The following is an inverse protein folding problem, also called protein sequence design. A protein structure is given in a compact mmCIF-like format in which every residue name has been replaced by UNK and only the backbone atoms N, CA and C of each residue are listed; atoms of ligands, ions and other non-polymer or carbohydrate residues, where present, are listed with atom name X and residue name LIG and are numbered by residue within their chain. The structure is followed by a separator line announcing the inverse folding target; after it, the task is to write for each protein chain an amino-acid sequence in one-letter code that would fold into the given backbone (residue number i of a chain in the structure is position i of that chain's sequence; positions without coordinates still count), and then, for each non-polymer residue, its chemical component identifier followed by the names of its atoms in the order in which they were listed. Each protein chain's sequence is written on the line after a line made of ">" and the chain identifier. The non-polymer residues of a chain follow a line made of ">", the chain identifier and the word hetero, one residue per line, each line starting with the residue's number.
data_IF_686715649895
#
_entry.id   IF_686715649895
#
_cell.length_a   1.000
_cell.length_b   1.000
_cell.length_c   1.000
_cell.angle_alpha   90.00
_cell.angle_beta   90.00
_cell.angle_gamma   90.00
#
_symmetry.space_group_name_H-M   'P 1'
#
loop_
_entity.id
_entity.type
_entity.pdbx_description
1 polymer ?
#
# COMPACT_ATOMS: atom_id res chain seq x y z
N UNK A 1 -14.48 -29.68 -49.70
CA UNK A 1 -15.63 -29.28 -50.11
C UNK A 1 -16.79 -29.66 -49.20
N UNK A 2 -16.96 -28.63 -48.40
CA UNK A 2 -17.71 -28.88 -46.73
C UNK A 2 -18.96 -28.27 -47.12
N UNK A 3 -20.35 -28.39 -47.04
CA UNK A 3 -21.56 -28.19 -47.72
C UNK A 3 -22.22 -27.07 -46.63
N UNK A 4 -23.05 -26.08 -46.94
CA UNK A 4 -23.23 -24.86 -45.94
C UNK A 4 -24.20 -25.28 -45.49
N UNK A 5 -24.19 -25.32 -43.83
CA UNK A 5 -25.13 -24.94 -42.94
C UNK A 5 -25.80 -23.66 -43.17
N UNK A 6 -27.49 -24.06 -43.25
CA UNK A 6 -28.17 -22.84 -43.43
C UNK A 6 -28.85 -22.38 -42.53
N UNK A 7 -28.40 -21.40 -42.15
CA UNK A 7 -29.02 -20.63 -41.16
C UNK A 7 -30.93 -20.33 -41.11
N UNK A 8 -31.31 -20.88 -40.52
CA UNK A 8 -33.09 -20.73 -40.05
C UNK A 8 -33.44 -19.14 -39.12
N UNK A 9 -33.91 -17.97 -39.88
CA UNK A 9 -34.25 -16.95 -39.68
C UNK A 9 -34.97 -17.26 -38.57
N UNK A 10 -34.93 -17.44 -37.50
CA UNK A 10 -36.24 -17.05 -36.11
C UNK A 10 -36.67 -15.62 -36.12
N UNK A 11 -37.46 -14.88 -36.65
CA UNK A 11 -38.27 -13.59 -36.25
C UNK A 11 -38.18 -13.73 -34.55
N UNK A 12 -37.57 -12.68 -34.29
CA UNK A 12 -37.73 -12.31 -32.56
C UNK A 12 -38.84 -11.27 -32.42
N UNK A 13 -40.14 -11.60 -31.92
CA UNK A 13 -41.48 -11.08 -31.71
C UNK A 13 -40.68 -10.21 -30.30
N UNK A 14 -40.47 -8.91 -30.79
CA UNK A 14 -40.44 -8.14 -29.63
C UNK A 14 -41.13 -7.93 -28.51
N UNK A 15 -41.19 -8.77 -27.18
CA UNK A 15 -41.42 -8.97 -25.77
C UNK A 15 -41.25 -7.33 -25.50
N UNK A 16 -42.52 -6.65 -25.53
CA UNK A 16 -42.92 -5.41 -25.01
C UNK A 16 -43.06 -5.54 -23.56
N UNK A 17 -42.27 -5.43 -22.73
CA UNK A 17 -42.70 -5.68 -21.30
C UNK A 17 -44.10 -4.87 -20.63
N UNK A 18 -44.84 -5.56 -19.74
CA UNK A 18 -45.86 -4.39 -19.50
C UNK A 18 -45.17 -3.34 -18.30
N UNK A 19 -45.40 -2.16 -18.71
CA UNK A 19 -44.71 -0.73 -17.95
C UNK A 19 -45.88 -1.34 -16.60
N UNK A 20 -44.98 -1.73 -15.39
CA UNK A 20 -45.98 -2.19 -14.22
C UNK A 20 -46.45 -0.76 -13.70
N UNK A 21 -47.92 -0.68 -13.63
CA UNK A 21 -49.07 0.75 -13.30
C UNK A 21 -48.82 0.55 -11.68
N UNK A 22 -47.89 -0.35 -10.97
CA UNK A 22 -47.65 0.49 -9.38
C UNK A 22 -46.61 0.72 -9.34
N UNK A 23 -45.94 1.44 -10.46
CA UNK A 23 -44.44 2.42 -9.75
C UNK A 23 -45.12 4.05 -9.72
N UNK A 24 -46.22 4.96 -10.54
CA UNK A 24 -46.70 5.55 -10.52
C UNK A 24 -47.20 6.19 -9.49
N UNK A 25 -47.75 5.63 -8.27
CA UNK A 25 -48.15 6.40 -6.81
C UNK A 25 -47.10 7.35 -5.88
N UNK A 26 -45.62 7.43 -6.31
CA UNK A 26 -44.44 7.40 -5.89
C UNK A 26 -44.28 9.62 -5.34
N UNK A 27 -45.63 10.17 -6.66
CA UNK A 27 -45.32 11.50 -6.66
C UNK A 27 -44.89 11.93 -7.64
N UNK A 28 -44.90 13.54 -7.63
CA UNK A 28 -44.18 14.03 -8.98
C UNK A 28 -43.27 15.21 -8.16
N UNK A 29 -41.68 15.28 -8.90
CA UNK A 29 -40.92 16.35 -8.38
C UNK A 29 -40.78 17.62 -8.99
N UNK A 30 -41.71 18.54 -8.35
CA UNK A 30 -42.38 19.47 -9.19
C UNK A 30 -41.08 20.76 -9.17
N UNK A 31 -40.78 21.12 -10.01
CA UNK A 31 -39.67 22.35 -10.56
C UNK A 31 -40.49 23.39 -10.67
N UNK A 32 -40.22 25.06 -10.41
CA UNK A 32 -41.15 25.79 -10.71
C UNK A 32 -39.83 27.10 -11.05
N UNK A 33 -39.72 27.80 -12.10
CA UNK A 33 -39.13 29.03 -12.56
C UNK A 33 -37.62 28.63 -12.20
N UNK A 34 -37.16 27.51 -12.72
CA UNK A 34 -35.81 27.25 -13.24
C UNK A 34 -34.82 28.26 -13.93
N UNK A 35 -34.03 28.86 -13.45
CA UNK A 35 -33.34 30.07 -14.37
C UNK A 35 -31.86 29.99 -14.16
N UNK A 36 -31.22 28.91 -13.60
CA UNK A 36 -29.85 28.45 -13.84
C UNK A 36 -29.28 28.36 -15.05
N UNK A 37 -28.16 29.77 -15.31
CA UNK A 37 -27.53 29.65 -16.42
C UNK A 37 -28.17 29.85 -17.83
N UNK A 38 -28.44 29.84 -18.69
CA UNK A 38 -29.54 29.41 -19.82
C UNK A 38 -30.73 29.30 -19.64
N UNK A 39 -31.42 28.69 -18.32
CA UNK A 39 -32.67 28.66 -18.26
C UNK A 39 -33.59 29.07 -18.37
N UNK A 40 -34.81 29.69 -18.92
CA UNK A 40 -35.27 30.60 -19.32
C UNK A 40 -37.05 30.46 -18.22
N UNK A 41 -36.43 30.30 -16.60
CA UNK A 41 -37.99 30.11 -16.03
C UNK A 41 -38.44 29.04 -16.27
N UNK A 42 -37.87 28.02 -16.19
CA UNK A 42 -38.36 26.33 -16.67
C UNK A 42 -39.42 25.83 -15.84
N UNK A 43 -40.21 25.44 -15.90
CA UNK A 43 -41.37 24.61 -14.75
C UNK A 43 -41.08 23.34 -15.46
N UNK A 44 -41.18 22.39 -14.84
CA UNK A 44 -40.99 20.73 -15.05
C UNK A 44 -41.39 20.22 -14.41
N UNK A 45 -42.46 18.77 -13.77
CA UNK A 45 -42.61 17.91 -13.33
C UNK A 45 -42.05 16.54 -13.63
N UNK A 46 -41.33 15.53 -12.92
CA UNK A 46 -41.04 14.83 -13.06
C UNK A 46 -41.35 13.52 -12.41
N UNK A 47 -41.72 12.31 -12.92
CA UNK A 47 -41.99 11.12 -11.92
C UNK A 47 -41.16 10.65 -11.44
N UNK A 48 -41.57 10.89 -9.85
CA UNK A 48 -40.61 10.02 -8.79
C UNK A 48 -40.68 8.43 -9.32
N UNK A 49 -39.66 7.98 -8.83
CA UNK A 49 -39.49 6.60 -8.83
C UNK A 49 -38.88 5.78 -10.31
N UNK A 50 -38.99 6.97 -11.54
CA UNK A 50 -39.14 6.51 -12.71
C UNK A 50 -37.50 6.95 -12.97
N UNK A 51 -37.37 5.91 -14.06
CA UNK A 51 -36.11 6.86 -14.74
C UNK A 51 -36.20 7.75 -16.09
N UNK A 52 -36.00 8.73 -15.52
CA UNK A 52 -36.14 9.72 -16.35
C UNK A 52 -35.14 10.63 -17.15
N UNK A 53 -34.91 10.60 -17.84
CA UNK A 53 -34.46 11.06 -19.47
C UNK A 53 -34.63 11.90 -19.78
N UNK A 54 -33.50 12.88 -19.56
CA UNK A 54 -33.64 14.49 -20.24
C UNK A 54 -32.58 14.51 -21.66
N UNK A 55 -33.07 15.21 -22.41
CA UNK A 55 -32.43 14.89 -24.09
C UNK A 55 -32.55 16.34 -24.25
N UNK A 56 -31.92 16.80 -25.83
CA UNK A 56 -31.89 18.03 -26.59
C UNK A 56 -30.35 18.10 -26.84
N UNK A 57 -30.38 18.92 -27.97
CA UNK A 57 -29.14 19.85 -28.75
C UNK A 57 -28.18 20.25 -27.23
N UNK A 58 -27.08 19.91 -27.90
CA UNK A 58 -25.82 20.67 -27.43
C UNK A 58 -26.05 21.58 -26.94
N UNK A 59 -25.75 22.73 -25.34
CA UNK A 59 -26.38 23.85 -24.95
C UNK A 59 -27.93 24.00 -24.67
N UNK A 60 -28.44 23.15 -25.00
CA UNK A 60 -30.10 23.62 -24.30
C UNK A 60 -30.09 23.55 -23.01
N UNK A 61 -29.23 23.16 -21.74
CA UNK A 61 -30.05 23.43 -21.14
C UNK A 61 -29.92 22.62 -19.82
N UNK A 62 -29.73 21.38 -20.59
CA UNK A 62 -30.12 20.10 -19.98
C UNK A 62 -28.93 20.07 -18.74
N UNK A 63 -27.68 20.11 -18.60
CA UNK A 63 -27.10 19.94 -17.54
C UNK A 63 -27.07 20.88 -16.44
N UNK A 64 -27.40 22.18 -17.24
CA UNK A 64 -28.39 23.00 -16.18
C UNK A 64 -29.18 22.81 -15.60
N UNK A 65 -30.35 22.09 -15.95
CA UNK A 65 -31.27 21.20 -15.42
C UNK A 65 -30.97 20.35 -14.44
N UNK A 66 -30.05 19.29 -14.94
CA UNK A 66 -29.68 18.29 -14.23
C UNK A 66 -28.89 18.53 -12.87
N UNK A 67 -27.73 18.99 -13.30
CA UNK A 67 -26.70 19.32 -12.52
C UNK A 67 -26.88 20.27 -12.02
N UNK A 68 -26.55 21.26 -12.33
CA UNK A 68 -26.64 22.92 -11.47
C UNK A 68 -28.03 23.60 -10.61
N UNK A 69 -29.24 23.03 -11.04
CA UNK A 69 -30.30 23.17 -10.09
C UNK A 69 -30.90 21.46 -9.69
N UNK A 70 -31.35 21.08 -9.82
CA UNK A 70 -31.83 19.13 -9.53
C UNK A 70 -30.67 18.85 -8.54
N UNK A 71 -29.34 18.51 -8.73
CA UNK A 71 -28.16 17.88 -7.85
C UNK A 71 -28.16 18.86 -7.01
N UNK A 72 -27.52 19.89 -7.55
CA UNK A 72 -27.05 21.28 -6.14
C UNK A 72 -27.99 21.00 -5.10
N UNK A 73 -29.29 21.30 -5.49
CA UNK A 73 -30.37 21.27 -4.73
C UNK A 73 -30.49 20.37 -3.74
N UNK A 74 -30.26 19.46 -4.05
CA UNK A 74 -30.87 18.32 -3.32
C UNK A 74 -29.51 17.87 -2.48
N UNK A 75 -28.33 18.27 -2.88
CA UNK A 75 -26.99 18.10 -2.27
C UNK A 75 -27.42 18.93 -1.48
N UNK A 76 -27.70 20.46 -1.30
CA UNK A 76 -27.91 21.81 -0.95
C UNK A 76 -28.82 21.40 0.44
N UNK A 77 -29.75 20.43 0.16
CA UNK A 77 -31.10 20.20 1.47
C UNK A 77 -30.52 19.46 2.28
N UNK A 78 -29.52 17.78 1.45
CA UNK A 78 -28.71 16.91 2.40
C UNK A 78 -28.00 17.68 3.72
N UNK A 79 -27.08 18.73 3.15
CA UNK A 79 -26.34 19.04 3.92
C UNK A 79 -27.14 20.28 5.04
N UNK A 80 -28.34 20.69 5.18
CA UNK A 80 -28.50 21.53 5.06
C UNK A 80 -29.59 20.84 6.71
N UNK A 81 -29.44 19.20 6.24
CA UNK A 81 -30.19 18.58 7.97
C UNK A 81 -28.91 18.07 8.98
N UNK A 82 -27.44 18.30 7.98
CA UNK A 82 -26.50 17.93 9.06
C UNK A 82 -26.23 18.62 10.22
N UNK A 83 -25.58 18.13 11.06
CA UNK A 83 -25.42 18.97 12.73
C UNK A 83 -24.90 20.36 12.08
N UNK A 84 -24.85 21.34 13.42
CA UNK A 84 -24.15 22.39 12.59
C UNK A 84 -23.05 22.63 12.96
N UNK A 85 -22.23 22.05 13.43
CA UNK A 85 -20.75 21.49 12.99
C UNK A 85 -20.39 21.09 11.74
N UNK A 86 -20.88 20.31 11.29
CA UNK A 86 -20.52 19.70 10.14
C UNK A 86 -20.89 21.04 8.91
N UNK A 87 -22.13 22.00 9.04
CA UNK A 87 -22.00 22.59 7.80
C UNK A 87 -21.04 23.91 8.02
N UNK A 88 -20.15 24.30 9.34
CA UNK A 88 -19.55 25.15 9.27
C UNK A 88 -18.36 24.56 8.63
N UNK A 89 -17.89 22.94 8.37
CA UNK A 89 -16.76 22.80 7.75
C UNK A 89 -17.17 22.62 6.23
N UNK A 90 -18.26 21.89 5.78
CA UNK A 90 -18.73 22.02 5.22
C UNK A 90 -18.78 23.19 3.96
N UNK A 91 -19.12 24.34 5.23
CA UNK A 91 -19.74 25.52 3.80
C UNK A 91 -20.71 25.23 3.34
N UNK A 92 -21.83 26.36 3.25
CA UNK A 92 -23.35 26.48 2.46
C UNK A 92 -22.89 26.34 1.37
N UNK A 93 -23.57 25.54 0.44
CA UNK A 93 -23.81 25.33 -1.30
C UNK A 93 -24.43 26.77 -1.72
N UNK A 94 -23.93 27.27 -2.94
CA UNK A 94 -24.89 28.27 -3.27
C UNK A 94 -25.94 27.93 -3.77
N UNK A 95 -27.46 28.56 -3.17
CA UNK A 95 -28.48 28.11 -3.82
C UNK A 95 -28.69 28.35 -4.95
N UNK A 96 -29.22 27.36 -5.93
CA UNK A 96 -29.72 27.45 -7.04
C UNK A 96 -30.79 28.69 -7.59
N UNK A 97 -31.15 29.58 -8.75
CA UNK A 97 -31.53 30.14 -8.90
C UNK A 97 -33.23 29.39 -9.93
N UNK A 98 -33.78 29.30 -8.78
CA UNK A 98 -34.92 28.43 -8.68
C UNK A 98 -36.37 28.75 -7.91
N UNK A 99 -37.25 29.35 -8.63
CA UNK A 99 -38.60 29.33 -7.66
C UNK A 99 -38.66 28.62 -6.32
N UNK A 100 -39.08 27.34 -6.73
CA UNK A 100 -39.77 26.07 -5.78
C UNK A 100 -39.09 25.11 -6.76
N UNK A 101 -38.64 24.13 -5.61
CA UNK A 101 -38.51 22.85 -5.85
C UNK A 101 -39.59 22.01 -4.19
N UNK A 102 -40.19 21.58 -5.33
CA UNK A 102 -41.31 20.37 -4.71
C UNK A 102 -40.64 18.73 -4.36
N UNK A 103 -40.59 17.78 -3.57
CA UNK A 103 -40.27 16.40 -3.92
C UNK A 103 -39.20 15.79 -4.38
N UNK A 104 -38.12 17.02 -3.82
CA UNK A 104 -36.77 15.90 -4.18
C UNK A 104 -36.00 15.65 -3.40
N UNK A 105 -35.41 14.55 -3.42
CA UNK A 105 -34.62 13.40 -2.68
C UNK A 105 -33.36 13.95 -2.47
N UNK A 106 -32.88 13.19 -1.33
CA UNK A 106 -31.16 13.23 -1.37
C UNK A 106 -30.13 13.37 -3.10
N UNK A 107 -29.82 13.93 -3.17
CA UNK A 107 -29.18 13.47 -4.97
C UNK A 107 -27.44 13.62 -5.11
N UNK A 108 -27.22 12.60 -5.70
CA UNK A 108 -26.11 11.95 -5.75
C UNK A 108 -25.72 12.32 -7.32
N UNK A 109 -24.89 13.00 -8.17
CA UNK A 109 -24.28 12.82 -9.32
C UNK A 109 -23.47 11.99 -9.65
N UNK A 110 -23.86 11.20 -10.65
CA UNK A 110 -22.29 10.74 -11.40
C UNK A 110 -22.58 11.39 -12.10
N UNK A 111 -21.14 12.20 -12.46
CA UNK A 111 -20.50 12.75 -13.74
C UNK A 111 -19.22 12.02 -14.28
N UNK A 112 -18.59 12.05 -15.84
CA UNK A 112 -17.30 12.04 -15.98
C UNK A 112 -16.20 12.52 -15.38
N UNK A 113 -16.42 13.62 -14.61
CA UNK A 113 -15.43 14.06 -13.95
C UNK A 113 -14.50 13.04 -12.97
N UNK A 114 -13.08 12.61 -13.86
CA UNK A 114 -12.21 11.61 -13.27
C UNK A 114 -11.71 12.03 -11.32
N UNK A 115 -12.03 11.08 -10.67
CA UNK A 115 -11.59 10.99 -9.62
C UNK A 115 -10.13 11.34 -9.16
N UNK A 116 -9.73 12.31 -8.55
CA UNK A 116 -8.52 12.79 -8.51
C UNK A 116 -7.53 11.16 -7.94
N UNK A 117 -6.76 10.65 -8.85
CA UNK A 117 -5.96 9.39 -8.43
C UNK A 117 -4.92 9.83 -7.68
N UNK A 118 -4.55 9.44 -6.57
CA UNK A 118 -3.39 9.41 -6.01
C UNK A 118 -2.58 7.89 -5.86
N UNK A 119 -1.71 8.25 -5.70
CA UNK A 119 -0.20 7.17 -6.19
C UNK A 119 -0.75 5.63 -5.40
N UNK A 120 -1.29 5.61 -4.68
CA UNK A 120 -1.44 4.69 -3.38
C UNK A 120 -3.30 3.86 -4.18
N UNK A 121 -3.89 5.03 -5.07
CA UNK A 121 -5.66 4.85 -5.23
C UNK A 121 -5.15 3.18 -6.45
N UNK A 122 -5.92 2.48 -6.06
CA UNK A 122 -6.39 1.60 -7.13
C UNK A 122 -7.68 1.13 -7.37
N UNK A 123 -7.84 0.58 -8.46
CA UNK A 123 -9.69 0.23 -8.80
C UNK A 123 -10.18 -0.60 -7.00
N UNK A 124 -9.30 -1.91 -6.73
CA UNK A 124 -9.64 -2.20 -5.40
C UNK A 124 -9.97 -1.20 -4.51
N UNK A 125 -8.94 0.04 -4.13
CA UNK A 125 -9.22 0.44 -2.73
C UNK A 125 -10.53 2.00 -3.37
N UNK A 126 -11.04 2.11 -5.03
CA UNK A 126 -12.26 3.06 -4.82
C UNK A 126 -13.49 2.11 -5.16
N UNK A 127 -13.11 0.78 -5.03
CA UNK A 127 -14.63 -0.10 -4.88
C UNK A 127 -14.73 -0.46 -3.71
N UNK A 128 -13.88 -0.63 -2.72
CA UNK A 128 -13.57 -1.68 -1.12
C UNK A 128 -12.95 -2.73 -1.26
N UNK A 129 -13.43 -3.16 -2.36
CA UNK A 129 -13.23 -4.55 -2.55
C UNK A 129 -11.67 -5.39 -1.99
N UNK A 130 -10.72 -4.08 -2.27
CA UNK A 130 -9.37 -4.81 -1.01
C UNK A 130 -9.64 -4.14 0.05
N UNK A 131 -10.48 -4.37 0.62
CA UNK A 131 -10.93 -4.17 2.14
C UNK A 131 -11.74 -5.50 2.52
N UNK A 132 -12.66 -5.67 1.42
CA UNK A 132 -13.21 -7.26 1.70
C UNK A 132 -12.58 -8.30 1.58
N UNK A 133 -11.07 -7.87 0.37
CA UNK A 133 -9.71 -8.86 0.17
C UNK A 133 -9.14 -9.15 2.03
N UNK A 134 -8.96 -7.81 2.35
CA UNK A 134 -8.21 -7.65 3.63
C UNK A 134 -8.87 -8.45 4.90
N UNK A 135 -9.78 -8.61 5.11
CA UNK A 135 -10.69 -8.93 5.78
C UNK A 135 -10.76 -10.77 5.53
N UNK A 136 -11.09 -11.14 4.57
CA UNK A 136 -10.79 -12.20 4.02
C UNK A 136 -9.59 -13.04 4.07
N UNK A 137 -8.46 -12.52 4.07
CA UNK A 137 -7.47 -12.70 3.69
C UNK A 137 -6.70 -13.15 5.69
N UNK A 138 -7.39 -11.95 6.20
CA UNK A 138 -6.64 -12.05 7.80
C UNK A 138 -7.77 -13.09 8.74
N UNK A 139 -9.03 -13.69 7.65
CA UNK A 139 -9.87 -14.83 8.74
C UNK A 139 -9.96 -16.21 8.26
N UNK A 140 -9.52 -16.10 6.85
CA UNK A 140 -9.69 -17.55 6.56
C UNK A 140 -7.83 -17.69 5.71
N UNK A 141 -7.13 -16.91 5.64
CA UNK A 141 -6.08 -17.08 4.82
C UNK A 141 -5.13 -18.17 5.75
N UNK A 142 -4.70 -18.94 5.22
CA UNK A 142 -3.43 -19.84 5.71
C UNK A 142 -1.83 -19.23 5.64
N UNK A 143 -1.39 -18.66 6.51
CA UNK A 143 -0.46 -17.92 6.72
C UNK A 143 1.06 -19.03 7.07
N UNK A 144 2.05 -18.46 6.01
CA UNK A 144 3.10 -19.51 5.63
C UNK A 144 3.87 -18.59 6.39
N UNK A 145 5.29 -19.70 7.16
CA UNK A 145 6.54 -18.84 7.87
C UNK A 145 7.41 -18.11 6.46
N UNK A 146 7.70 -17.50 7.09
CA UNK A 146 8.72 -16.70 5.88
C UNK A 146 10.36 -17.87 5.64
N UNK A 147 10.49 -18.35 7.09
CA UNK A 147 11.90 -18.46 7.16
C UNK A 147 11.70 -20.06 6.66
N UNK A 148 10.92 -20.96 6.98
CA UNK A 148 10.64 -22.42 6.52
C UNK A 148 9.49 -22.56 5.62
N UNK A 149 8.62 -21.71 5.16
CA UNK A 149 7.31 -22.01 4.49
C UNK A 149 6.56 -22.89 5.01
N UNK A 150 6.58 -23.50 6.31
CA UNK A 150 5.58 -24.49 6.65
C UNK A 150 4.22 -22.94 6.91
N UNK A 151 3.25 -24.21 7.13
CA UNK A 151 1.75 -23.67 7.26
C UNK A 151 1.83 -23.41 9.05
N UNK A 152 2.04 -21.98 8.99
CA UNK A 152 1.13 -21.18 10.19
C UNK A 152 0.01 -22.00 10.58
N UNK A 153 -0.22 -22.90 10.83
CA UNK A 153 -1.46 -23.25 11.67
C UNK A 153 -1.62 -22.86 13.13
N UNK A 154 -3.04 -22.39 13.71
CA UNK A 154 -3.22 -22.23 15.27
C UNK A 154 -3.16 -24.07 15.70
N UNK A 155 -2.49 -23.92 16.76
CA UNK A 155 -2.33 -25.32 17.66
C UNK A 155 -3.44 -25.36 18.78
N UNK A 156 -3.84 -26.54 19.12
CA UNK A 156 -5.11 -26.58 20.02
C UNK A 156 -4.42 -26.39 21.46
N UNK A 157 -4.90 -25.85 22.56
CA UNK A 157 -4.81 -26.03 23.69
C UNK A 157 -4.32 -27.50 23.96
N UNK A 158 -4.85 -28.33 23.87
CA UNK A 158 -4.80 -29.67 24.31
C UNK A 158 -3.40 -30.32 23.28
N UNK A 159 -2.64 -29.60 21.90
CA UNK A 159 -1.78 -30.59 21.86
C UNK A 159 -0.54 -29.46 22.15
N UNK A 160 -0.59 -27.83 22.45
CA UNK A 160 0.46 -27.13 23.71
C UNK A 160 0.34 -27.77 24.58
N UNK A 161 -0.82 -27.92 25.89
CA UNK A 161 -0.53 -28.92 27.05
C UNK A 161 0.24 -30.42 26.64
N UNK A 162 0.42 -30.95 26.03
CA UNK A 162 0.93 -32.30 25.43
C UNK A 162 2.74 -31.68 25.33
N UNK A 163 2.58 -30.63 24.24
CA UNK A 163 4.29 -30.29 24.79
C UNK A 163 4.54 -29.51 26.05
N UNK A 164 4.23 -28.80 26.50
CA UNK A 164 4.60 -28.41 27.49
C UNK A 164 4.53 -29.70 28.59
N UNK A 165 4.43 -30.77 28.73
CA UNK A 165 3.85 -31.70 29.53
C UNK A 165 5.47 -32.44 29.37
N UNK A 166 5.50 -32.61 28.28
CA UNK A 166 6.83 -33.54 27.39
C UNK A 166 8.26 -32.86 27.60
N UNK A 167 7.84 -31.63 27.60
CA UNK A 167 9.33 -30.20 27.92
C UNK A 167 9.70 -30.40 29.05
N UNK A 168 8.92 -30.04 29.78
CA UNK A 168 8.85 -29.34 31.65
C UNK A 168 8.62 -30.61 32.64
N UNK A 169 8.55 -32.12 32.33
CA UNK A 169 8.07 -32.87 32.86
C UNK A 169 8.88 -32.79 34.27
N UNK A 170 8.35 -32.78 35.30
CA UNK A 170 8.62 -32.64 36.46
C UNK A 170 9.52 -31.89 37.48
N UNK A 171 9.67 -30.44 36.18
CA UNK A 171 10.40 -29.32 36.73
C UNK A 171 9.57 -28.09 37.14
N UNK A 172 9.77 -27.57 38.46
CA UNK A 172 9.25 -26.33 38.71
C UNK A 172 9.11 -25.34 37.23
N UNK A 173 7.81 -24.66 36.66
CA UNK A 173 7.29 -23.62 35.80
C UNK A 173 6.35 -22.88 36.36
N UNK A 174 6.29 -21.18 36.06
CA UNK A 174 5.57 -20.90 36.35
C UNK A 174 4.62 -20.35 35.10
N UNK A 175 3.08 -20.71 34.92
CA UNK A 175 2.80 -20.35 33.96
C UNK A 175 1.81 -18.94 34.07
N UNK A 176 2.58 -18.33 33.44
CA UNK A 176 2.17 -16.55 33.17
C UNK A 176 0.90 -16.27 31.52
N UNK A 177 -0.07 -15.35 31.79
CA UNK A 177 -0.16 -15.11 30.64
C UNK A 177 0.26 -13.54 30.50
N UNK A 178 0.72 -13.22 28.92
CA UNK A 178 1.09 -12.27 28.66
C UNK A 178 0.16 -11.19 28.55
N UNK A 179 -0.24 -9.95 28.87
CA UNK A 179 -1.17 -9.12 28.94
C UNK A 179 -0.28 -7.91 27.87
N UNK A 180 0.55 -7.21 28.68
CA UNK A 180 1.46 -6.19 27.63
C UNK A 180 2.23 -6.57 27.08
N UNK A 181 2.91 -6.42 25.92
CA UNK A 181 4.11 -6.40 25.39
C UNK A 181 4.89 -5.22 25.02
N UNK A 182 5.48 -4.69 25.00
CA UNK A 182 6.29 -3.69 24.34
C UNK A 182 5.69 -2.44 24.66
N UNK A 183 5.05 -1.92 25.49
CA UNK A 183 3.90 -0.72 25.29
C UNK A 183 4.07 0.18 26.27
N UNK A 184 4.15 1.89 25.84
CA UNK A 184 4.30 2.73 26.55
C UNK A 184 3.17 2.99 27.39
N UNK A 185 3.59 3.20 28.58
CA UNK A 185 2.24 3.65 30.05
C UNK A 185 2.60 3.23 30.88
N UNK A 186 2.24 3.78 31.98
CA UNK A 186 2.23 3.33 33.60
C UNK A 186 0.80 2.23 33.84
N UNK A 187 0.31 1.72 32.99
CA UNK A 187 -0.64 0.89 32.98
C UNK A 187 -1.58 0.60 34.37
N UNK A 188 -1.65 1.66 35.03
CA UNK A 188 -2.32 1.33 36.13
C UNK A 188 -3.75 1.14 36.02
N UNK A 189 -4.95 1.42 35.28
CA UNK A 189 -5.95 0.66 35.05
C UNK A 189 -6.04 -1.43 34.71
N UNK A 190 -4.73 -1.38 34.24
CA UNK A 190 -4.57 -2.70 34.18
C UNK A 190 -4.67 -3.45 35.81
N UNK A 191 -3.37 -2.70 36.20
CA UNK A 191 -3.21 -3.54 37.65
C UNK A 191 -4.23 -4.03 38.78
N UNK A 192 -5.19 -2.07 38.54
CA UNK A 192 -5.89 -2.03 39.52
C UNK A 192 -7.34 -3.57 38.96
N UNK A 193 -7.56 -3.76 37.86
CA UNK A 193 -8.48 -4.51 37.59
C UNK A 193 -8.22 -6.28 37.43
N UNK A 194 -6.51 -6.83 37.03
CA UNK A 194 -6.01 -7.49 38.18
C UNK A 194 -5.57 -7.80 39.02
N UNK A 195 -5.93 -6.60 40.34
CA UNK A 195 -6.64 -7.17 41.44
C UNK A 195 -7.86 -7.34 41.92
N UNK A 196 -8.93 -6.46 41.12
CA UNK A 196 -10.65 -6.47 41.29
C UNK A 196 -10.61 -8.28 40.80
N UNK A 197 -9.94 -8.65 40.09
CA UNK A 197 -9.64 -10.31 39.74
C UNK A 197 -9.09 -11.32 40.91
N UNK A 198 -8.61 -10.90 41.65
CA UNK A 198 -7.89 -11.65 42.41
C UNK A 198 -6.76 -12.17 42.17
N UNK A 199 -5.90 -12.15 40.93
CA UNK A 199 -4.50 -11.99 40.96
C UNK A 199 -3.50 -11.97 42.00
N UNK A 200 -2.50 -11.93 42.28
CA UNK A 200 -1.53 -12.33 43.71
C UNK A 200 -0.28 -11.92 42.81
N UNK A 201 0.04 -12.70 41.66
CA UNK A 201 1.68 -12.16 41.65
C UNK A 201 1.52 -11.69 40.11
N UNK A 202 2.74 -10.52 39.41
CA UNK A 202 2.41 -10.13 38.09
C UNK A 202 4.19 -10.31 37.95
N UNK A 203 5.27 -10.20 36.66
CA UNK A 203 6.17 -10.17 36.43
C UNK A 203 6.15 -9.10 35.69
N UNK A 204 7.37 -7.94 36.08
CA UNK A 204 7.01 -7.11 34.84
C UNK A 204 8.39 -6.40 34.60
N UNK A 205 8.56 -6.73 33.50
CA UNK A 205 9.86 -6.59 32.58
C UNK A 205 10.82 -7.60 33.20
N UNK A 206 10.51 -8.86 33.14
CA UNK A 206 10.95 -9.78 33.53
C UNK A 206 11.04 -9.96 35.37
N UNK A 207 11.00 -9.04 35.69
CA UNK A 207 11.29 -8.99 37.48
C UNK A 207 9.37 -10.17 38.18
N UNK A 208 10.10 -10.90 38.55
CA UNK A 208 8.62 -11.29 39.55
C UNK A 208 8.35 -11.17 40.76
N UNK A 209 7.44 -10.51 40.93
CA UNK A 209 6.56 -9.54 42.10
C UNK A 209 5.27 -9.77 42.76
N UNK A 210 4.65 -9.44 43.82
CA UNK A 210 3.59 -9.40 43.99
C UNK A 210 2.77 -7.83 43.65
N UNK A 211 1.39 -8.16 43.36
CA UNK A 211 0.64 -7.14 42.92
C UNK A 211 0.46 -6.11 43.21
N UNK A 212 0.69 -5.94 44.90
CA UNK A 212 0.88 -4.99 45.70
C UNK A 212 1.97 -3.84 46.05
N UNK A 213 3.13 -4.81 45.31
CA UNK A 213 4.36 -4.13 45.67
C UNK A 213 5.51 -3.37 44.13
N UNK A 214 4.30 -3.74 42.93
CA UNK A 214 4.27 -3.35 41.80
C UNK A 214 4.49 -1.24 41.85
N UNK A 215 6.04 -1.12 41.30
CA UNK A 215 6.39 0.44 41.27
C UNK A 215 5.18 1.11 40.40
N UNK A 216 5.34 2.22 40.12
CA UNK A 216 4.72 3.45 39.36
C UNK A 216 5.34 3.31 38.09
N UNK A 217 4.79 2.78 36.95
CA UNK A 217 5.77 2.28 35.63
C UNK A 217 5.65 4.05 35.01
N UNK A 218 6.96 4.33 34.20
CA UNK A 218 7.31 5.07 33.54
C UNK A 218 6.47 5.14 32.25
N UNK A 219 5.81 6.47 32.29
CA UNK A 219 4.47 6.71 31.12
C UNK A 219 5.30 6.30 29.53
N UNK A 220 6.84 6.99 29.69
CA UNK A 220 7.57 7.24 28.23
C UNK A 220 8.59 6.03 27.96
N UNK A 221 8.29 5.10 29.05
CA UNK A 221 9.51 3.72 28.30
C UNK A 221 8.30 2.83 28.20
N UNK A 222 9.01 1.75 27.78
CA UNK A 222 8.38 0.38 27.37
C UNK A 222 8.43 -0.41 28.45
N UNK A 223 7.31 -1.09 28.70
CA UNK A 223 7.46 -2.32 29.52
C UNK A 223 6.56 -3.54 29.12
N UNK A 224 6.89 -4.93 29.71
CA UNK A 224 6.42 -5.97 29.44
C UNK A 224 5.41 -6.39 31.13
N UNK A 225 4.52 -6.86 30.90
CA UNK A 225 3.61 -7.33 31.92
C UNK A 225 2.91 -8.48 31.69
N UNK A 226 3.51 -9.69 32.37
CA UNK A 226 2.74 -11.16 32.51
C UNK A 226 1.99 -11.00 33.65
N UNK A 227 0.93 -11.63 33.78
CA UNK A 227 0.53 -12.01 35.10
C UNK A 227 0.37 -13.14 35.50
N UNK A 228 0.64 -13.74 36.65
CA UNK A 228 1.10 -15.01 37.09
C UNK A 228 -0.22 -16.07 37.07
N UNK A 229 -0.49 -17.49 36.82
CA UNK A 229 -1.73 -18.00 36.89
C UNK A 229 -1.76 -18.76 37.78
N UNK A 230 -0.49 -19.61 37.32
CA UNK A 230 -0.39 -21.03 38.33
C UNK A 230 1.21 -21.00 38.30
N UNK A 231 1.91 -21.75 39.75
CA UNK A 231 2.84 -22.20 39.87
C UNK A 231 3.28 -23.80 40.22
N UNK A 232 3.35 -24.72 39.03
CA UNK A 232 3.21 -25.83 39.42
C UNK A 232 4.70 -26.72 38.94
N UNK A 233 4.38 -28.17 38.95
CA UNK A 233 5.52 -29.05 38.12
C UNK A 233 4.55 -29.81 37.60
N UNK A 234 4.32 -30.00 36.13
CA UNK A 234 3.93 -30.42 34.91
C UNK A 234 4.44 -31.68 35.52
N UNK A 235 3.08 -32.92 35.88
CA UNK A 235 2.87 -34.61 35.66
C UNK A 235 2.58 -35.22 35.23
N UNK A 236 2.74 -36.17 34.00
CA UNK A 236 1.74 -37.16 33.35
C UNK A 236 0.46 -37.72 34.08
N UNK A 237 0.69 -37.70 35.44
CA UNK A 237 -0.26 -38.35 36.27
C UNK A 237 -1.31 -37.38 36.28
N UNK A 238 -1.07 -36.11 36.44
CA UNK A 238 -2.24 -34.89 36.62
C UNK A 238 -2.26 -33.76 35.18
N UNK A 239 -2.58 -33.87 34.17
CA UNK A 239 -2.76 -33.63 33.21
C UNK A 239 -3.80 -32.23 33.26
N UNK A 240 -4.56 -32.61 33.98
CA UNK A 240 -6.10 -31.65 33.56
C UNK A 240 -5.83 -30.35 34.83
N UNK A 241 -4.84 -30.62 35.51
CA UNK A 241 -4.09 -29.15 36.47
C UNK A 241 -3.54 -28.53 35.24
N UNK A 242 -3.08 -29.24 34.51
CA UNK A 242 -2.10 -28.22 33.21
C UNK A 242 -2.50 -27.59 32.56
N UNK A 243 -3.85 -28.42 32.07
CA UNK A 243 -4.72 -27.80 30.85
C UNK A 243 -5.49 -26.76 31.63
N UNK A 244 -6.35 -27.07 32.68
CA UNK A 244 -6.79 -26.11 33.86
C UNK A 244 -6.28 -24.72 33.85
N UNK A 245 -4.56 -24.26 34.17
CA UNK A 245 -4.17 -23.28 34.01
C UNK A 245 -3.94 -22.56 32.72
N UNK A 246 -3.13 -23.41 31.69
CA UNK A 246 -3.31 -23.71 30.76
C UNK A 246 -3.94 -22.50 29.80
N UNK A 247 -5.39 -23.27 29.76
CA UNK A 247 -6.88 -22.31 29.48
C UNK A 247 -7.18 -21.26 29.54
N UNK A 248 -5.84 -20.91 31.08
CA UNK A 248 -6.68 -19.48 31.81
C UNK A 248 -5.61 -18.40 31.10
N UNK A 249 -4.29 -19.51 31.12
CA UNK A 249 -3.71 -18.01 30.62
C UNK A 249 -3.86 -17.61 29.36
N UNK A 250 -4.00 -18.94 28.05
CA UNK A 250 -4.46 -18.42 26.95
C UNK A 250 -5.64 -17.55 27.03
N UNK A 251 -6.98 -17.76 27.84
CA UNK A 251 -8.15 -16.56 27.59
C UNK A 251 -7.00 -15.06 28.14
N UNK A 252 -6.37 -15.30 29.20
CA UNK A 252 -6.01 -13.73 28.96
C UNK A 252 -4.80 -13.03 28.72
N UNK A 253 -3.68 -13.94 28.12
CA UNK A 253 -2.81 -14.35 27.15
C UNK A 253 -3.39 -13.61 25.73
N UNK A 254 -4.60 -13.45 25.26
CA UNK A 254 -4.76 -13.62 23.77
C UNK A 254 -4.42 -14.86 22.96
N UNK A 255 -4.39 -15.65 23.56
CA UNK A 255 -4.06 -17.22 22.62
C UNK A 255 -2.48 -17.21 22.91
N UNK A 256 -2.16 -16.93 23.89
CA UNK A 256 -0.38 -16.96 24.63
C UNK A 256 -0.14 -17.33 25.78
N UNK A 257 0.83 -17.90 25.86
CA UNK A 257 1.29 -18.35 27.41
C UNK A 257 2.83 -18.37 27.53
N UNK A 258 3.07 -17.77 28.63
CA UNK A 258 4.74 -17.62 28.85
C UNK A 258 5.03 -19.11 29.95
N UNK A 259 5.90 -20.26 29.40
CA UNK A 259 6.33 -20.77 30.93
C UNK A 259 7.83 -20.78 31.03
N UNK A 260 7.58 -20.02 31.91
CA UNK A 260 9.38 -19.41 32.84
C UNK A 260 9.52 -20.63 33.67
N UNK A 261 10.70 -20.90 33.57
CA UNK A 261 11.81 -21.63 34.48
C UNK A 261 12.68 -20.79 35.27
N UNK A 262 13.56 -21.20 36.06
CA UNK A 262 14.55 -20.90 36.52
C UNK A 262 15.57 -20.27 35.63
N UNK A 263 15.74 -20.64 34.72
CA UNK A 263 16.77 -20.67 33.28
C UNK A 263 16.13 -20.03 32.52
N UNK A 264 14.76 -19.82 32.01
CA UNK A 264 14.71 -19.45 30.95
C UNK A 264 12.93 -19.17 31.22
N UNK A 265 12.06 -18.34 29.61
CA UNK A 265 11.30 -18.13 29.66
C UNK A 265 10.73 -18.32 28.09
N UNK A 266 10.23 -19.01 27.77
CA UNK A 266 9.65 -20.14 26.67
C UNK A 266 7.88 -19.08 26.13
N UNK A 267 7.74 -18.58 25.14
CA UNK A 267 6.66 -18.32 25.10
C UNK A 267 6.12 -19.13 23.62
N UNK A 268 5.02 -19.69 24.49
CA UNK A 268 3.56 -20.54 23.31
C UNK A 268 2.83 -20.03 23.37
N UNK A 269 2.04 -20.20 22.05
CA UNK A 269 1.30 -19.76 20.75
C UNK A 269 0.61 -20.53 20.44
N UNK A 270 -1.28 -20.61 21.15
CA UNK A 270 -2.41 -21.10 19.82
C UNK A 270 -1.77 -20.70 18.54
N UNK A 271 -1.68 -19.61 18.20
CA UNK A 271 -1.51 -18.74 16.74
C UNK A 271 -0.53 -17.75 16.01
N UNK A 272 0.89 -17.57 17.30
CA UNK A 272 1.75 -16.84 16.46
C UNK A 272 2.91 -17.74 16.72
N UNK A 273 3.60 -18.80 16.79
CA UNK A 273 4.64 -19.09 16.49
C UNK A 273 4.32 -20.55 15.47
N UNK A 274 5.48 -20.64 14.68
CA UNK A 274 5.80 -21.53 13.69
C UNK A 274 6.16 -22.88 13.80
N UNK A 275 5.48 -24.06 13.77
CA UNK A 275 5.73 -25.13 13.70
C UNK A 275 6.99 -25.67 13.66
N UNK A 276 7.73 -25.59 12.33
CA UNK A 276 8.87 -26.10 12.22
C UNK A 276 10.00 -25.36 12.94
N UNK A 277 9.92 -23.98 12.49
CA UNK A 277 11.42 -23.26 13.04
C UNK A 277 11.47 -22.32 14.28
N UNK A 278 10.05 -22.43 14.77
CA UNK A 278 9.65 -21.71 16.49
C UNK A 278 9.23 -20.43 16.40
N UNK A 279 9.77 -19.74 14.84
CA UNK A 279 10.15 -18.31 14.93
C UNK A 279 8.51 -17.21 15.47
N UNK A 280 8.69 -16.69 15.84
CA UNK A 280 7.26 -15.79 15.95
C UNK A 280 6.63 -15.17 14.82
N UNK A 281 5.21 -15.43 14.45
CA UNK A 281 4.35 -14.95 13.52
C UNK A 281 3.55 -13.76 13.95
N UNK A 282 3.08 -12.87 13.52
CA UNK A 282 2.23 -11.73 13.97
C UNK A 282 0.90 -12.10 13.69
N UNK A 283 0.14 -11.86 14.27
CA UNK A 283 -1.22 -12.14 14.35
C UNK A 283 -2.14 -11.67 12.81
N UNK A 284 -2.69 -12.50 12.45
CA UNK A 284 -2.94 -12.29 10.77
C UNK A 284 -4.57 -10.85 11.29
N UNK A 285 -4.00 -10.00 10.79
CA UNK A 285 -5.04 -8.87 10.78
C UNK A 285 -5.11 -7.98 9.71
N UNK A 286 -5.94 -7.77 9.11
CA UNK A 286 -6.27 -7.26 7.64
C UNK A 286 -5.40 -6.00 7.40
N UNK A 287 -4.73 -5.15 8.41
CA UNK A 287 -4.06 -4.14 8.51
C UNK A 287 -2.61 -4.41 7.64
N UNK A 288 -2.45 -5.72 8.04
CA UNK A 288 -1.07 -6.66 7.27
C UNK A 288 -1.42 -6.63 5.74
N UNK A 289 -2.96 -6.92 5.25
CA UNK A 289 -2.75 -7.19 3.90
C UNK A 289 -3.24 -5.31 3.09
N UNK A 290 -2.90 -4.78 3.43
CA UNK A 290 -2.95 -3.04 3.68
C UNK A 290 -1.76 -2.08 2.61
N UNK A 291 -1.53 -2.12 1.64
CA UNK A 291 -0.25 -1.00 1.33
C UNK A 291 -0.55 0.12 1.48
N UNK A 292 -1.63 0.55 2.48
CA UNK A 292 -1.79 1.84 2.83
C UNK A 292 -1.10 2.14 4.18
N UNK A 293 -1.03 0.86 5.27
CA UNK A 293 -0.68 0.75 6.58
C UNK A 293 1.03 0.21 6.38
N UNK A 294 1.67 1.30 7.15
CA UNK A 294 3.15 0.81 7.24
C UNK A 294 3.64 -0.56 7.85
N UNK A 295 2.67 -1.67 8.35
CA UNK A 295 2.38 -2.88 8.39
C UNK A 295 2.55 -3.93 7.54
N UNK A 296 1.55 -3.67 6.48
CA UNK A 296 1.40 -4.25 5.10
C UNK A 296 2.23 -3.78 4.12
N UNK A 297 2.64 -2.64 4.08
CA UNK A 297 3.17 -1.93 2.71
C UNK A 297 4.78 -2.54 2.75
N UNK A 298 5.11 -2.83 1.52
CA UNK A 298 6.85 -2.91 1.23
C UNK A 298 7.36 -1.55 1.77
N UNK A 299 8.33 -2.12 2.89
CA UNK A 299 9.38 -1.23 3.16
C UNK A 299 9.72 -0.35 2.19
N UNK A 300 10.44 -0.95 0.93
CA UNK A 300 11.52 -0.75 0.18
C UNK A 300 10.72 0.78 -0.93
N UNK A 301 9.48 0.26 -1.19
CA UNK A 301 8.63 0.97 -2.23
C UNK A 301 7.37 2.04 -1.10
N UNK A 302 7.37 1.75 0.06
CA UNK A 302 6.29 2.44 1.15
C UNK A 302 4.78 2.39 0.50
N UNK A 303 5.00 0.62 0.09
CA UNK A 303 3.40 0.31 -0.59
C UNK A 303 3.20 1.15 -2.05
N UNK A 304 3.67 1.85 -2.39
CA UNK A 304 3.83 2.06 -4.03
C UNK A 304 3.79 1.28 -4.57
N UNK A 305 4.70 0.15 -4.94
CA UNK A 305 5.07 -1.37 -5.77
C UNK A 305 6.00 -0.64 -6.66
N UNK A 306 5.94 0.81 -7.10
CA UNK A 306 6.81 1.41 -8.01
C UNK A 306 7.85 2.07 -7.61
N UNK A 307 9.58 1.87 -7.77
CA UNK A 307 10.39 2.48 -7.77
C UNK A 307 11.12 3.40 -8.90
N UNK A 308 11.40 5.18 -8.97
CA UNK A 308 11.61 5.51 -9.22
C UNK A 308 13.14 5.55 -9.85
N UNK A 309 13.75 4.35 -10.69
CA UNK A 309 15.22 4.08 -10.49
C UNK A 309 15.71 4.68 -12.45
N UNK A 310 16.64 4.87 -12.37
CA UNK A 310 17.14 4.98 -13.53
C UNK A 310 17.09 3.38 -14.31
N UNK A 311 16.12 3.68 -15.80
CA UNK A 311 16.49 2.07 -16.62
C UNK A 311 16.92 3.01 -17.73
N UNK A 312 16.82 1.50 -18.64
CA UNK A 312 17.13 1.60 -19.95
C UNK A 312 16.29 2.48 -20.97
N UNK A 313 14.86 2.36 -20.76
CA UNK A 313 13.99 2.88 -21.42
C UNK A 313 13.79 4.28 -21.09
N UNK A 314 14.08 4.94 -19.86
CA UNK A 314 14.52 5.89 -19.39
C UNK A 314 15.32 6.78 -19.63
N UNK A 315 16.61 6.59 -20.59
CA UNK A 315 17.97 6.93 -20.54
C UNK A 315 17.72 7.17 -22.08
N UNK A 316 17.63 5.96 -22.81
CA UNK A 316 17.09 5.64 -24.61
C UNK A 316 16.29 6.66 -24.86
N UNK A 317 16.40 7.89 -25.79
CA UNK A 317 15.39 8.85 -26.58
C UNK A 317 14.91 8.52 -27.74
N UNK A 318 16.29 8.13 -28.09
CA UNK A 318 15.79 7.09 -29.87
C UNK A 318 16.46 6.05 -30.02
N UNK A 319 16.23 5.09 -30.26
CA UNK A 319 17.25 4.21 -31.08
C UNK A 319 17.34 3.78 -32.17
N UNK A 320 17.43 4.77 -32.75
CA UNK A 320 17.11 4.56 -34.69
C UNK A 320 19.08 5.74 -34.58
N UNK A 321 19.22 6.66 -33.55
CA UNK A 321 20.17 7.08 -33.37
C UNK A 321 21.04 6.29 -33.26
N UNK A 322 22.52 7.11 -33.35
CA UNK A 322 24.11 6.76 -32.69
C UNK A 322 23.97 7.74 -31.30
N UNK A 323 25.00 6.76 -30.89
CA UNK A 323 25.03 7.78 -29.67
C UNK A 323 26.04 8.91 -29.39
N UNK A 324 26.56 9.35 -30.53
CA UNK A 324 27.28 10.76 -30.94
C UNK A 324 25.91 11.71 -31.60
N UNK A 325 24.82 10.88 -32.17
CA UNK A 325 24.11 11.61 -32.74
C UNK A 325 22.46 11.70 -31.57
N UNK A 326 22.96 11.25 -30.40
CA UNK A 326 21.78 11.62 -29.66
C UNK A 326 20.89 10.45 -29.10
N UNK A 327 21.31 9.42 -29.19
CA UNK A 327 20.48 8.31 -29.13
C UNK A 327 20.28 8.56 -27.43
N UNK A 328 21.35 9.13 -26.69
CA UNK A 328 20.93 8.70 -25.19
C UNK A 328 19.86 10.61 -24.88
N UNK A 329 19.00 10.13 -23.57
CA UNK A 329 18.64 11.34 -23.19
C UNK A 329 19.90 12.51 -22.41
N UNK A 330 20.40 11.61 -22.24
CA UNK A 330 22.31 11.99 -21.25
C UNK A 330 22.61 13.21 -22.50
N UNK A 331 23.00 12.72 -23.84
CA UNK A 331 23.66 13.54 -24.61
C UNK A 331 23.68 14.91 -24.48
N UNK A 332 24.49 15.40 -24.41
CA UNK A 332 24.62 17.14 -24.21
C UNK A 332 24.58 17.98 -25.04
N UNK A 333 23.07 19.06 -24.75
CA UNK A 333 22.49 19.68 -26.13
C UNK A 333 23.71 20.42 -26.79
N UNK A 334 24.62 20.69 -26.49
CA UNK A 334 25.81 21.66 -26.84
C UNK A 334 26.97 20.21 -28.05
N UNK A 335 26.41 19.14 -27.57
CA UNK A 335 27.51 17.83 -28.04
C UNK A 335 28.51 18.24 -27.33
N UNK A 336 29.46 17.04 -27.62
CA UNK A 336 30.72 16.76 -26.67
C UNK A 336 30.51 15.87 -25.66
N UNK A 337 29.46 14.89 -25.75
CA UNK A 337 29.53 13.74 -24.73
C UNK A 337 28.49 13.51 -23.83
N UNK A 338 28.42 12.74 -22.52
CA UNK A 338 27.43 12.87 -21.92
C UNK A 338 27.66 13.49 -20.41
N UNK A 339 26.58 13.98 -20.48
CA UNK A 339 25.89 14.49 -19.16
C UNK A 339 25.97 13.72 -18.01
N UNK A 340 26.27 12.27 -17.75
CA UNK A 340 25.77 11.27 -16.76
C UNK A 340 26.86 10.35 -17.44
N UNK A 341 27.65 9.96 -17.55
CA UNK A 341 28.67 10.08 -16.13
C UNK A 341 29.61 11.50 -16.12
N UNK A 342 29.65 12.57 -17.29
CA UNK A 342 30.08 13.28 -17.54
C UNK A 342 31.54 13.00 -17.76
N UNK A 343 31.49 12.69 -19.51
CA UNK A 343 32.21 12.27 -20.21
C UNK A 343 32.50 12.92 -21.30
N UNK A 344 33.64 13.29 -22.43
CA UNK A 344 33.54 13.45 -23.70
C UNK A 344 33.72 12.13 -24.60
N UNK A 345 33.57 12.28 -25.54
CA UNK A 345 33.49 11.45 -27.09
C UNK A 345 35.26 11.06 -27.00
N UNK A 346 36.50 11.59 -26.38
CA UNK A 346 37.21 11.50 -26.77
C UNK A 346 37.76 10.14 -25.66
N UNK A 347 37.44 10.47 -24.33
CA UNK A 347 37.16 9.25 -22.99
C UNK A 347 36.15 7.79 -23.86
N UNK A 348 34.87 8.47 -24.12
CA UNK A 348 34.40 6.96 -24.58
C UNK A 348 34.68 6.54 -25.94
N UNK A 349 35.44 6.46 -26.91
CA UNK A 349 36.23 6.75 -27.91
C UNK A 349 37.46 5.39 -27.32
N UNK A 350 37.90 6.01 -26.13
CA UNK A 350 38.69 4.78 -25.49
C UNK A 350 37.80 3.50 -24.92
N UNK A 351 37.14 3.99 -24.58
CA UNK A 351 36.32 2.92 -23.72
C UNK A 351 35.84 1.89 -24.90
N UNK A 352 35.20 2.58 -26.33
CA UNK A 352 34.39 1.75 -27.61
C UNK A 352 35.26 1.26 -28.12
N UNK A 353 36.65 1.90 -28.32
CA UNK A 353 37.71 0.97 -28.80
C UNK A 353 37.71 -0.52 -28.08
N UNK A 354 38.10 -0.43 -26.88
CA UNK A 354 38.74 -1.51 -26.04
C UNK A 354 37.60 -2.66 -26.01
N UNK A 355 36.49 -2.05 -26.14
CA UNK A 355 35.19 -3.73 -26.13
C UNK A 355 34.80 -3.28 -27.70
N UNK A 356 35.58 -3.17 -28.77
CA UNK A 356 35.31 -3.45 -29.83
C UNK A 356 33.69 -2.77 -30.50
N UNK A 357 33.31 -1.59 -29.98
CA UNK A 357 32.25 -1.23 -30.64
C UNK A 357 32.53 0.24 -31.55
N UNK A 358 31.03 0.81 -31.85
CA UNK A 358 31.65 2.35 -32.56
C UNK A 358 30.44 3.07 -31.82
N UNK A 359 30.89 4.36 -32.10
CA UNK A 359 29.84 5.07 -31.40
C UNK A 359 28.72 5.77 -32.13
N UNK A 360 28.83 5.76 -33.52
CA UNK A 360 28.25 6.39 -34.61
C UNK A 360 27.66 5.13 -35.19
N UNK A 361 27.15 3.72 -34.28
CA UNK A 361 26.24 2.89 -34.85
C UNK A 361 25.51 3.55 -34.44
N UNK A 362 24.12 3.13 -34.98
CA UNK A 362 22.87 2.97 -34.39
C UNK A 362 22.11 2.44 -32.95
N UNK A 363 21.55 2.92 -32.17
CA UNK A 363 21.88 2.51 -31.18
C UNK A 363 20.93 0.90 -31.23
N UNK A 364 19.74 0.79 -31.95
CA UNK A 364 19.52 -0.18 -32.28
C UNK A 364 20.13 -1.70 -32.21
N UNK A 365 21.33 -1.55 -33.28
CA UNK A 365 22.16 -2.19 -34.09
C UNK A 365 23.70 -2.50 -33.42
N UNK A 366 23.58 -1.74 -32.37
CA UNK A 366 24.62 -2.03 -31.28
C UNK A 366 24.72 -3.62 -30.76
N UNK A 367 25.73 -3.73 -30.59
CA UNK A 367 25.57 -5.48 -29.83
C UNK A 367 25.26 -5.23 -28.48
N UNK A 368 24.56 -6.08 -28.10
CA UNK A 368 24.08 -5.74 -26.59
C UNK A 368 24.74 -5.54 -25.97
N UNK A 369 25.96 -6.50 -25.77
CA UNK A 369 27.42 -6.55 -24.96
C UNK A 369 27.58 -5.14 -25.02
N UNK A 370 27.64 -4.36 -25.92
CA UNK A 370 27.88 -3.12 -25.88
C UNK A 370 26.87 -2.09 -25.54
N UNK A 371 26.15 -1.96 -25.88
CA UNK A 371 24.51 -1.46 -24.75
C UNK A 371 24.78 -1.23 -23.66
N UNK A 372 24.93 -2.85 -23.45
CA UNK A 372 25.56 -3.00 -21.51
C UNK A 372 26.70 -2.20 -21.37
N UNK A 373 28.27 -2.02 -21.67
CA UNK A 373 28.45 -0.99 -21.32
C UNK A 373 28.77 0.29 -21.17
N UNK A 374 27.78 0.63 -22.12
CA UNK A 374 27.69 2.04 -22.14
C UNK A 374 26.62 2.26 -20.77
N UNK A 375 25.49 1.18 -20.48
CA UNK A 375 24.87 1.70 -19.63
C UNK A 375 25.33 1.22 -17.93
N UNK A 376 26.19 0.43 -18.07
CA UNK A 376 26.31 -0.10 -16.93
C UNK A 376 27.94 -0.07 -16.47
N UNK A 377 28.58 0.17 -17.15
CA UNK A 377 30.04 0.53 -16.88
C UNK A 377 30.93 -0.58 -17.83
N UNK A 378 32.14 -0.52 -17.54
CA UNK A 378 33.13 -1.49 -18.33
C UNK A 378 34.18 -2.07 -17.27
N UNK A 379 33.31 -2.80 -16.20
CA UNK A 379 34.05 -3.04 -14.92
C UNK A 379 34.67 -2.73 -14.43
N UNK A 380 35.84 -3.15 -13.97
CA UNK A 380 37.60 -2.90 -13.28
C UNK A 380 38.08 -2.21 -14.19
N UNK A 381 38.21 -2.25 -15.84
CA UNK A 381 39.24 -1.43 -16.45
C UNK A 381 39.18 0.27 -16.21
N UNK A 382 40.46 0.62 -16.09
CA UNK A 382 40.73 2.17 -16.35
C UNK A 382 40.98 2.20 -17.60
N UNK A 383 40.68 3.95 -17.73
CA UNK A 383 40.55 4.25 -19.01
C UNK A 383 41.19 5.99 -18.78
N UNK A 384 42.10 6.17 -19.86
CA UNK A 384 43.33 7.54 -19.43
C UNK A 384 42.08 8.74 -19.98
N UNK A 385 41.31 9.74 -19.21
CA UNK A 385 40.67 10.64 -19.11
C UNK A 385 41.49 12.56 -18.92
N UNK A 386 40.94 13.35 -19.65
CA UNK A 386 42.03 14.14 -19.86
C UNK A 386 41.08 15.56 -19.34
N UNK A 387 41.63 16.23 -18.94
CA UNK A 387 40.66 17.65 -18.59
C UNK A 387 41.41 18.62 -19.08
N UNK A 388 40.87 19.44 -20.19
CA UNK A 388 41.78 20.92 -20.68
C UNK A 388 40.75 21.91 -20.10
N UNK A 389 41.53 23.11 -19.10
CA UNK A 389 41.12 24.22 -19.46
C UNK A 389 41.97 25.50 -20.01
N UNK A 390 41.13 26.11 -20.83
CA UNK A 390 41.57 27.07 -21.43
C UNK A 390 40.36 28.77 -21.57
N UNK A 391 41.26 29.12 -19.90
CA UNK A 391 40.66 29.87 -19.00
C UNK A 391 41.42 31.83 -19.84
N UNK A 392 40.91 32.73 -19.36
CA UNK A 392 41.67 34.06 -19.96
C UNK A 392 43.50 34.25 -18.83
N UNK A 393 42.77 33.59 -18.17
CA UNK A 393 44.55 33.77 -17.09
C UNK A 393 45.50 31.91 -16.88
N UNK A 394 45.06 31.14 -17.03
CA UNK A 394 45.35 30.00 -16.94
C UNK A 394 44.77 28.96 -17.92
N UNK A 395 45.88 28.14 -18.74
CA UNK A 395 45.74 27.21 -19.32
C UNK A 395 46.45 26.16 -19.22
N UNK A 396 45.93 24.95 -18.93
CA UNK A 396 46.52 23.63 -18.83
C UNK A 396 45.64 22.46 -19.16
N UNK A 397 46.36 21.41 -18.91
CA UNK A 397 45.64 20.24 -19.34
C UNK A 397 45.91 19.20 -18.18
N UNK A 398 45.19 18.60 -17.45
CA UNK A 398 46.03 17.02 -16.50
C UNK A 398 45.16 15.71 -16.96
N UNK A 399 45.60 14.31 -16.95
CA UNK A 399 45.47 13.32 -17.24
C UNK A 399 45.36 12.63 -16.39
N UNK A 400 44.50 11.90 -16.22
CA UNK A 400 44.04 10.66 -15.20
C UNK A 400 43.45 9.72 -15.71
N UNK A 401 43.61 7.98 -14.43
CA UNK A 401 42.76 7.39 -15.34
C UNK A 401 41.55 7.08 -14.29
N UNK A 402 40.58 6.93 -15.28
CA UNK A 402 39.50 6.08 -14.56
C UNK A 402 38.60 5.21 -14.45
N UNK A 403 37.91 4.64 -14.10
CA UNK A 403 36.55 3.82 -14.27
C UNK A 403 35.31 4.34 -15.14
N UNK A 404 34.84 3.65 -16.22
CA UNK A 404 33.83 4.14 -16.69
C UNK A 404 32.69 3.38 -15.99
N UNK A 405 31.66 3.63 -15.47
CA UNK A 405 30.79 3.56 -14.35
C UNK A 405 29.33 3.14 -14.97
N UNK A 406 29.13 3.97 -16.32
CA UNK A 406 27.94 3.44 -17.37
C UNK A 406 27.35 4.90 -16.86
N UNK A 407 26.15 4.77 -17.71
CA UNK A 407 25.20 5.80 -17.63
C UNK A 407 24.51 5.90 -16.30
N UNK A 408 23.80 4.33 -16.40
CA UNK A 408 22.76 4.05 -14.77
C UNK A 408 23.62 4.09 -13.92
N UNK A 409 24.77 3.57 -13.83
CA UNK A 409 25.61 3.55 -12.95
C UNK A 409 26.03 5.42 -12.21
N UNK A 410 26.15 6.52 -13.01
CA UNK A 410 26.35 7.78 -13.05
C UNK A 410 24.97 7.74 -12.11
N UNK A 411 23.84 7.93 -12.70
CA UNK A 411 22.48 8.21 -12.51
C UNK A 411 21.98 7.80 -11.30
N UNK A 412 22.20 6.22 -11.21
CA UNK A 412 22.01 5.92 -9.46
C UNK A 412 23.02 6.39 -8.59
N UNK A 413 24.43 6.63 -8.75
CA UNK A 413 25.13 7.76 -7.95
C UNK A 413 24.87 8.90 -7.84
N UNK A 414 24.03 9.61 -8.79
CA UNK A 414 23.82 10.77 -8.37
C UNK A 414 22.66 10.97 -7.52
N UNK A 415 21.33 9.77 -7.11
CA UNK A 415 20.09 9.90 -7.02
C UNK A 415 20.24 9.64 -5.53
N UNK A 416 21.52 8.38 -4.89
CA UNK A 416 22.13 8.49 -4.04
C UNK A 416 22.82 9.33 -3.14
N UNK A 417 23.01 9.71 -3.85
CA UNK A 417 24.11 11.48 -3.32
C UNK A 417 23.18 12.63 -2.53
N UNK A 418 21.47 12.21 -3.18
CA UNK A 418 20.51 13.40 -3.30
C UNK A 418 20.65 15.11 -4.24
N UNK A 419 21.40 14.68 -5.31
CA UNK A 419 22.49 15.27 -5.76
C UNK A 419 21.10 16.25 -7.10
N UNK A 420 20.30 17.78 -6.95
CA UNK A 420 19.72 18.24 -7.78
C UNK A 420 18.40 16.74 -8.33
N UNK A 421 17.98 16.89 -7.60
CA UNK A 421 16.54 15.79 -8.05
C UNK A 421 16.03 16.16 -8.87
N UNK A 422 15.65 17.37 -9.56
CA UNK A 422 14.85 18.00 -10.53
C UNK A 422 15.54 17.18 -11.59
N UNK A 423 16.88 17.81 -12.16
CA UNK A 423 17.49 17.42 -13.37
C UNK A 423 17.57 15.95 -13.31
N UNK A 424 18.00 15.14 -12.27
CA UNK A 424 18.09 13.65 -12.47
C UNK A 424 16.59 13.19 -12.81
N UNK A 425 15.55 13.27 -12.02
CA UNK A 425 14.34 13.12 -12.08
C UNK A 425 13.72 12.69 -13.28
N UNK A 426 13.90 13.72 -14.93
CA UNK A 426 13.82 13.41 -16.27
C UNK A 426 14.27 12.07 -16.73
N UNK A 427 15.03 11.63 -16.09
CA UNK A 427 16.05 10.48 -16.40
C UNK A 427 15.27 8.85 -16.00
N UNK A 428 14.75 9.55 -14.84
CA UNK A 428 14.26 8.14 -13.80
C UNK A 428 12.55 8.21 -14.74
N UNK A 429 12.50 6.26 -14.61
CA UNK A 429 11.16 5.92 -15.56
C UNK A 429 10.57 5.06 -13.72
N UNK A 430 9.38 5.04 -13.88
CA UNK A 430 8.97 4.42 -13.01
C UNK A 430 8.83 2.59 -13.49
N UNK A 431 9.68 1.82 -12.55
CA UNK A 431 9.58 0.42 -12.53
C UNK A 431 9.08 0.00 -11.66
N UNK A 432 8.90 -1.56 -11.55
CA UNK A 432 8.41 -2.69 -10.56
C UNK A 432 9.23 -2.57 -9.36
N UNK A 433 8.58 -2.09 -8.00
CA UNK A 433 9.87 -2.70 -6.67
C UNK A 433 9.90 -3.93 -6.72
N UNK A 434 11.33 -4.24 -6.40
CA UNK A 434 12.02 -5.31 -6.88
C UNK A 434 12.12 -6.46 -5.65
N UNK A 435 11.47 -5.51 -4.82
CA UNK A 435 11.39 -6.21 -3.39
C UNK A 435 9.87 -6.83 -3.39
N UNK A 436 8.92 -6.08 -3.38
CA UNK A 436 7.65 -6.88 -3.51
C UNK A 436 7.34 -6.89 -5.42
N UNK A 437 7.87 -7.09 -6.03
CA UNK A 437 7.17 -7.42 -7.37
C UNK A 437 6.56 -6.52 -7.84
N UNK A 438 5.81 -5.53 -7.60
CA UNK A 438 4.96 -4.30 -8.04
C UNK A 438 3.53 -4.77 -6.67
N UNK A 439 4.16 -5.46 -5.60
CA UNK A 439 2.60 -6.11 -5.32
C UNK A 439 2.19 -5.20 -4.48
N UNK A 440 3.13 -4.76 -4.30
CA UNK A 440 2.82 -3.40 -2.52
C UNK A 440 2.85 -3.46 -1.24
N UNK A 441 2.86 -5.09 -1.15
CA UNK A 441 2.98 -5.62 0.02
C UNK A 441 4.05 -6.11 0.98
N UNK A 442 4.49 -6.09 2.20
CA UNK A 442 5.65 -7.24 2.39
C UNK A 442 5.37 -8.82 2.08
N UNK A 443 6.46 -9.31 1.89
CA UNK A 443 6.43 -10.66 1.62
C UNK A 443 6.02 -11.51 3.12
#
# INVERSE_FOLDING_TARGET
>A
MSKPLTMAKKSTKAHSAPASETALDAGLIRIRGARQNNLRGVGVDLPRGALVAITGLSGSGKSSLAFDTLFREGQRRFLETLSGYARQFLGGLAKPDVESIEGLSPAIAVDQKSVPRGARSTVGTLTEVADHLRVLFARAGVAHCPKCQEPVRSRTPEALAQEILRIYENQKVLLCAPLIRDRKGSHKALFDDLRKRGFVRVRVDEQLMRLEDVPELSRYQRHRIEVVVDRMVPRAEEPARLRESLNTCLKHGEGDVLVCTDDEAVLYSTERVCPGCGGDVPPLEPRLFSFNSPHGACSDCDGLGVVRKPTEAGVVADASLSIRGGALAVTKAKGGGLSFPRVDWAFLDKVAAAHQFSLDTPWKDLPRKAQKVILEGAGDKRFSDTATWNGAKHKGSVEWERRYIGVLGALRKAVAKGSKAKMVERYLAQDACDACAGTRLNP
#
